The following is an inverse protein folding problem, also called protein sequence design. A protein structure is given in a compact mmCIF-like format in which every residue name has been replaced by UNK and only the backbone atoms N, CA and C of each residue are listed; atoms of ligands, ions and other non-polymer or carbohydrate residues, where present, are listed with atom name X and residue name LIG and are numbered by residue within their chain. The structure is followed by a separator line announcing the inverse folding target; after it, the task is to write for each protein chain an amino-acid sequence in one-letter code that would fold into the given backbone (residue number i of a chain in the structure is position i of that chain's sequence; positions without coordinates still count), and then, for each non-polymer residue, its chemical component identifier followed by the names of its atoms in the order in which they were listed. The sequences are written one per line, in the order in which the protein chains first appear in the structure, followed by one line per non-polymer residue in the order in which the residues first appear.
data_IF_431874097991
#
_entry.id   IF_431874097991
#
_cell.length_a   1.000
_cell.length_b   1.000
_cell.length_c   1.000
_cell.angle_alpha   90.00
_cell.angle_beta   90.00
_cell.angle_gamma   90.00
#
_symmetry.space_group_name_H-M   'P 1'
#
loop_
_entity.id
_entity.type
_entity.pdbx_description
1 polymer ?
#
# COMPACT_ATOMS: atom_id res chain seq x y z
N UNK A 1 -0.09 -8.40 -21.50
CA UNK A 1 -0.56 -7.02 -21.54
C UNK A 1 -0.08 -6.68 -19.96
N UNK A 2 -0.33 -5.53 -20.08
CA UNK A 2 0.03 -4.35 -18.58
C UNK A 2 -1.75 -4.20 -18.19
N UNK A 3 -1.64 -3.86 -16.88
CA UNK A 3 -2.61 -3.67 -16.38
C UNK A 3 -2.30 -1.81 -15.94
N UNK A 4 -3.21 -0.92 -15.71
CA UNK A 4 -2.89 0.42 -15.26
C UNK A 4 -4.34 0.58 -14.10
N UNK A 5 -3.74 1.02 -13.06
CA UNK A 5 -4.01 1.80 -12.18
C UNK A 5 -4.25 3.29 -11.70
N UNK A 6 -5.08 4.41 -11.26
CA UNK A 6 -4.72 5.47 -10.88
C UNK A 6 -5.28 5.78 -9.04
N UNK A 7 -4.14 6.06 -8.41
CA UNK A 7 -4.15 6.10 -7.10
C UNK A 7 -4.40 7.39 -7.22
N UNK A 8 -4.93 8.41 -5.85
CA UNK A 8 -4.79 9.89 -5.24
C UNK A 8 -4.56 9.02 -4.13
N UNK A 9 -3.67 10.14 -3.35
CA UNK A 9 -3.41 10.08 -2.13
C UNK A 9 -4.06 10.70 -1.11
N UNK A 10 -5.36 11.84 -1.53
CA UNK A 10 -6.37 13.06 -1.29
C UNK A 10 -6.93 13.71 -2.00
N UNK A 11 -8.34 13.21 -1.88
CA UNK A 11 -9.56 14.37 -2.21
C UNK A 11 -10.15 14.42 -1.36
N UNK A 12 -10.61 15.81 -0.93
CA UNK A 12 -11.75 16.10 -0.18
C UNK A 12 -12.89 16.69 -0.56
N UNK A 13 -13.46 15.82 -0.45
CA UNK A 13 -14.29 14.94 0.48
C UNK A 13 -14.79 13.48 -0.23
N UNK A 14 -15.62 14.09 -1.06
CA UNK A 14 -16.27 12.66 -1.67
C UNK A 14 -15.71 12.67 -3.28
N UNK A 15 -15.57 11.29 -3.78
CA UNK A 15 -14.46 11.43 -5.05
C UNK A 15 -15.36 10.41 -6.29
N UNK A 16 -16.16 10.96 -7.50
CA UNK A 16 -16.23 9.75 -8.01
C UNK A 16 -15.13 10.20 -9.86
N UNK A 17 -14.98 8.68 -9.93
CA UNK A 17 -13.89 9.07 -10.63
C UNK A 17 -14.54 8.18 -12.21
N UNK A 18 -14.36 8.84 -13.26
CA UNK A 18 -14.83 8.55 -14.68
C UNK A 18 -13.75 8.19 -15.45
N UNK A 19 -13.64 7.57 -16.73
CA UNK A 19 -13.11 7.79 -17.66
C UNK A 19 -13.16 7.32 -18.53
N UNK A 20 -12.84 7.64 -19.87
CA UNK A 20 -13.86 7.62 -21.35
C UNK A 20 -14.85 7.82 -21.10
N UNK A 21 -15.98 8.71 -20.19
CA UNK A 21 -17.18 8.79 -20.23
C UNK A 21 -17.89 7.72 -18.79
N UNK A 22 -16.60 6.81 -18.63
CA UNK A 22 -17.26 5.37 -18.33
C UNK A 22 -17.47 6.02 -16.58
N UNK A 23 -18.36 5.58 -15.70
CA UNK A 23 -17.93 5.61 -14.06
C UNK A 23 -17.27 4.14 -13.67
N UNK A 24 -16.27 4.25 -12.75
CA UNK A 24 -14.84 3.79 -12.38
C UNK A 24 -15.12 3.16 -11.59
N UNK A 25 -15.50 4.21 -10.42
CA UNK A 25 -15.78 4.16 -8.97
C UNK A 25 -15.77 5.32 -8.16
N UNK A 26 -16.25 5.28 -7.25
CA UNK A 26 -16.21 6.63 -5.98
C UNK A 26 -15.63 6.20 -4.82
N UNK A 27 -14.90 7.08 -3.83
CA UNK A 27 -14.48 7.39 -2.98
C UNK A 27 -15.09 8.25 -1.95
N UNK A 28 -14.67 7.49 -0.50
CA UNK A 28 -15.75 8.70 0.50
C UNK A 28 -14.41 8.90 1.33
N UNK A 29 -13.61 9.64 1.95
CA UNK A 29 -12.73 9.87 2.63
C UNK A 29 -11.57 11.28 2.57
N UNK A 30 -12.06 12.30 2.76
CA UNK A 30 -11.07 13.44 2.30
C UNK A 30 -9.50 12.97 2.78
N UNK A 31 -9.14 12.13 3.49
CA UNK A 31 -7.51 12.21 4.42
C UNK A 31 -7.09 11.09 3.74
N UNK A 32 -7.20 9.68 3.20
CA UNK A 32 -6.69 8.84 2.96
C UNK A 32 -6.80 8.67 1.15
N UNK A 33 -6.04 7.72 1.12
CA UNK A 33 -5.98 6.97 -0.10
C UNK A 33 -6.95 5.98 -0.80
N UNK A 34 -6.65 5.76 -2.15
CA UNK A 34 -7.59 4.92 -2.44
C UNK A 34 -7.26 4.83 -3.97
N UNK A 35 -7.32 3.80 -4.90
CA UNK A 35 -6.79 3.05 -5.84
C UNK A 35 -7.72 2.42 -6.97
N UNK A 36 -7.91 2.93 -7.80
CA UNK A 36 -8.70 2.38 -8.93
C UNK A 36 -7.68 1.30 -9.98
N UNK A 37 -8.73 0.54 -10.52
CA UNK A 37 -8.31 -0.10 -11.74
C UNK A 37 -8.57 0.39 -13.10
N UNK A 38 -8.33 1.01 -14.24
CA UNK A 38 -8.58 1.55 -15.19
C UNK A 38 -8.28 0.68 -16.66
N UNK A 39 -7.85 -0.38 -16.48
CA UNK A 39 -7.06 -1.15 -17.61
C UNK A 39 -8.24 -1.28 -18.62
N UNK A 40 -9.08 -1.55 -18.30
CA UNK A 40 -10.62 -2.04 -19.32
C UNK A 40 -11.26 -0.70 -19.76
N UNK A 41 -11.03 0.24 -19.17
CA UNK A 41 -11.26 1.60 -20.00
C UNK A 41 -10.34 2.31 -20.29
N UNK A 42 -9.39 2.11 -20.57
CA UNK A 42 -8.35 2.36 -21.20
C UNK A 42 -7.93 1.97 -22.73
N UNK A 43 -7.99 3.56 -23.90
CA UNK A 43 -7.57 2.86 -25.21
C UNK A 43 -6.34 3.34 -25.36
N UNK A 44 -5.40 2.56 -25.12
CA UNK A 44 -3.66 2.43 -25.48
C UNK A 44 -3.31 2.70 -26.65
N UNK A 45 -2.64 3.79 -26.52
CA UNK A 45 -1.76 4.85 -27.65
C UNK A 45 -2.50 5.49 -28.45
N UNK A 46 -3.67 6.34 -27.42
CA UNK A 46 -5.15 7.10 -27.75
C UNK A 46 -4.77 7.98 -26.82
N UNK A 47 -5.19 9.62 -26.98
CA UNK A 47 -6.07 10.36 -26.18
C UNK A 47 -6.93 9.55 -25.09
N UNK A 48 -7.12 10.27 -23.57
CA UNK A 48 -7.93 9.21 -22.68
C UNK A 48 -8.26 10.43 -21.70
N UNK A 49 -9.30 10.32 -21.68
CA UNK A 49 -10.29 11.49 -20.73
C UNK A 49 -10.62 10.81 -19.57
N UNK A 50 -9.80 11.70 -18.75
CA UNK A 50 -10.06 11.71 -16.69
C UNK A 50 -10.86 12.38 -16.52
N UNK A 51 -11.98 12.13 -15.78
CA UNK A 51 -12.87 13.09 -15.40
C UNK A 51 -13.08 12.58 -13.84
N UNK A 52 -12.46 13.73 -12.52
CA UNK A 52 -12.72 13.35 -11.38
C UNK A 52 -13.90 14.55 -10.67
N UNK A 53 -15.05 13.89 -10.14
CA UNK A 53 -16.47 14.76 -9.73
C UNK A 53 -16.18 14.92 -8.11
N UNK A 54 -15.90 16.08 -8.18
CA UNK A 54 -15.24 16.06 -6.32
C UNK A 54 -16.19 17.12 -5.94
N UNK A 55 -16.87 16.69 -4.48
CA UNK A 55 -17.53 17.21 -3.59
C UNK A 55 -17.21 17.08 -2.26
N UNK A 56 -16.96 18.49 -1.58
CA UNK A 56 -16.42 18.72 -0.22
C UNK A 56 -17.36 19.30 0.49
N UNK A 57 -18.74 19.15 0.40
CA UNK A 57 -20.16 19.18 1.04
C UNK A 57 -20.10 18.55 2.39
N UNK A 58 -20.42 19.12 3.17
CA UNK A 58 -20.55 18.37 4.85
C UNK A 58 -21.50 17.47 4.61
N UNK A 59 -21.15 15.97 5.13
CA UNK A 59 -22.20 14.70 5.03
C UNK A 59 -22.35 13.78 6.16
N UNK A 60 -22.84 13.77 6.64
CA UNK A 60 -23.21 13.01 7.74
C UNK A 60 -22.33 11.52 8.02
N UNK A 61 -21.64 10.81 6.77
CA UNK A 61 -21.55 9.55 6.09
C UNK A 61 -19.83 9.53 5.60
N UNK A 62 -19.40 11.04 6.37
CA UNK A 62 -17.91 11.10 5.48
C UNK A 62 -17.41 12.31 6.99
N UNK A 63 -16.47 11.44 6.92
CA UNK A 63 -15.40 12.71 8.56
C UNK A 63 -14.82 13.62 7.88
N UNK A 64 -14.48 14.61 9.06
CA UNK A 64 -15.31 14.87 9.57
C UNK A 64 -16.45 15.66 9.51
N UNK A 65 -17.65 14.94 9.72
CA UNK A 65 -18.88 15.80 9.91
C UNK A 65 -19.10 17.02 10.12
N UNK A 66 -18.62 17.68 11.24
CA UNK A 66 -18.58 18.74 11.40
C UNK A 66 -16.60 19.51 11.57
N UNK A 67 -16.77 20.44 11.39
CA UNK A 67 -15.31 21.17 11.35
C UNK A 67 -15.11 22.72 12.12
N UNK A 68 -14.09 23.04 12.50
CA UNK A 68 -14.25 24.67 12.83
C UNK A 68 -13.21 24.72 11.80
N UNK A 69 -12.56 24.18 10.74
CA UNK A 69 -11.34 24.51 9.99
C UNK A 69 -12.29 24.76 8.46
N UNK A 70 -12.25 25.57 8.05
CA UNK A 70 -12.27 25.37 6.05
C UNK A 70 -11.58 24.23 5.51
N UNK A 71 -12.65 23.58 5.36
CA UNK A 71 -12.15 22.27 4.17
C UNK A 71 -12.05 22.51 2.67
N UNK A 72 -10.73 23.14 2.03
CA UNK A 72 -10.71 23.11 0.66
C UNK A 72 -11.02 21.97 0.13
N UNK A 73 -11.89 21.92 -1.11
CA UNK A 73 -11.77 20.70 -2.22
C UNK A 73 -11.65 20.75 -2.92
N UNK A 74 -11.56 19.48 -3.68
CA UNK A 74 -10.65 19.00 -4.71
C UNK A 74 -9.55 17.86 -4.52
N UNK A 75 -8.68 17.33 -5.05
CA UNK A 75 -7.50 17.24 -5.13
C UNK A 75 -6.57 17.83 -4.55
N UNK A 76 -6.07 17.49 -3.07
CA UNK A 76 -5.07 18.02 -2.40
C UNK A 76 -3.41 17.64 -2.23
N UNK A 77 -4.06 16.33 -3.10
CA UNK A 77 -2.68 15.58 -2.87
C UNK A 77 -1.98 14.84 -4.26
N UNK A 78 -0.92 14.47 -4.36
CA UNK A 78 -0.65 13.52 -5.29
C UNK A 78 -1.63 12.94 -6.32
N UNK A 79 -1.49 12.39 -7.73
CA UNK A 79 -2.50 11.45 -7.88
C UNK A 79 -1.28 11.12 -8.82
N UNK A 80 -1.00 9.16 -9.36
CA UNK A 80 0.06 9.19 -9.76
C UNK A 80 -1.09 7.61 -10.80
N UNK A 81 -0.53 7.43 -11.61
CA UNK A 81 -0.75 6.18 -13.06
C UNK A 81 0.31 5.28 -11.81
N UNK A 82 -0.12 3.99 -11.83
CA UNK A 82 0.64 2.92 -11.73
C UNK A 82 0.36 1.99 -12.83
N UNK A 83 1.47 1.42 -13.56
CA UNK A 83 1.52 0.23 -14.61
C UNK A 83 2.01 -0.61 -14.01
N UNK A 84 1.50 -2.45 -14.05
CA UNK A 84 2.10 -3.17 -14.03
C UNK A 84 2.09 -4.62 -14.59
N UNK A 85 2.32 -5.74 -13.88
CA UNK A 85 2.24 -6.93 -14.97
C UNK A 85 1.00 -7.61 -15.24
N UNK A 86 0.36 -8.93 -15.44
CA UNK A 86 -0.54 -9.10 -14.95
C UNK A 86 -1.17 -9.56 -13.46
N UNK A 87 -0.03 -9.81 -12.87
CA UNK A 87 0.75 -10.23 -11.76
C UNK A 87 0.94 -9.00 -11.11
N UNK A 88 0.64 -8.88 -10.29
CA UNK A 88 1.25 -7.45 -9.44
C UNK A 88 0.84 -8.05 -7.65
N UNK A 89 2.04 -6.88 -7.26
CA UNK A 89 1.50 -6.52 -5.54
C UNK A 89 0.51 -5.36 -5.71
N UNK A 90 -0.97 -5.80 -4.99
CA UNK A 90 -2.28 -5.00 -5.55
C UNK A 90 -1.86 -3.58 -4.47
N UNK A 91 -2.27 -2.14 -5.38
CA UNK A 91 -2.40 -1.10 -5.19
C UNK A 91 -3.77 -0.78 -4.82
N UNK A 92 -4.64 -1.81 -4.36
CA UNK A 92 -6.00 -2.12 -4.51
C UNK A 92 -5.96 -2.05 -2.61
N UNK A 93 -5.69 -2.63 -1.78
CA UNK A 93 -5.66 -2.97 -0.96
C UNK A 93 -5.45 -1.29 -0.11
N UNK A 94 -6.88 -0.50 -0.05
CA UNK A 94 -7.08 0.27 1.04
C UNK A 94 -6.30 1.64 0.60
N UNK A 95 -5.91 1.48 -1.05
CA UNK A 95 -5.13 2.61 -1.78
C UNK A 95 -3.55 2.33 -0.52
N UNK A 96 -3.09 1.46 0.12
CA UNK A 96 -1.53 1.31 0.27
C UNK A 96 -0.79 0.58 -0.63
N UNK A 97 0.36 0.24 -0.49
CA UNK A 97 1.77 0.11 -1.10
C UNK A 97 1.03 -2.32 -1.78
N UNK A 98 -0.07 -2.38 -0.74
CA UNK A 98 0.10 -3.69 -0.82
C UNK A 98 0.98 -4.49 -0.08
N UNK A 99 1.82 -3.70 0.74
CA UNK A 99 2.33 -4.60 1.90
C UNK A 99 2.37 -4.19 3.05
N UNK A 100 1.82 -4.79 4.03
CA UNK A 100 2.27 -4.21 5.67
C UNK A 100 2.60 -5.19 6.61
N UNK A 101 3.24 -4.57 7.27
CA UNK A 101 4.37 -4.96 8.48
C UNK A 101 3.98 -4.80 9.76
N UNK A 102 3.44 -6.35 10.21
CA UNK A 102 3.16 -5.92 11.90
C UNK A 102 4.18 -6.87 12.90
N UNK A 103 4.78 -5.98 13.57
CA UNK A 103 5.21 -6.55 14.41
C UNK A 103 4.45 -7.07 16.03
N UNK A 104 4.86 -8.82 15.71
CA UNK A 104 4.35 -9.25 17.47
C UNK A 104 4.75 -9.10 18.65
N UNK A 105 6.15 -9.33 18.34
CA UNK A 105 7.42 -8.76 19.59
C UNK A 105 8.17 -8.32 19.55
N UNK A 106 9.20 -7.54 19.86
CA UNK A 106 10.07 -6.66 19.86
C UNK A 106 11.08 -6.24 21.35
N UNK A 107 11.93 -6.98 21.07
CA UNK A 107 12.91 -6.21 22.50
C UNK A 107 13.91 -6.57 21.43
N UNK A 108 15.53 -5.93 22.55
CA UNK A 108 16.83 -5.74 22.15
C UNK A 108 17.77 -6.67 20.89
N UNK A 109 17.05 -7.61 21.72
CA UNK A 109 17.66 -9.47 20.75
C UNK A 109 17.04 -9.56 20.38
N UNK A 110 15.39 -9.64 19.70
CA UNK A 110 14.51 -10.10 18.83
C UNK A 110 13.60 -9.53 18.03
N UNK A 111 13.33 -9.00 17.09
CA UNK A 111 12.18 -8.81 16.11
C UNK A 111 11.43 -10.05 15.57
N UNK A 112 9.86 -10.41 16.23
CA UNK A 112 9.22 -11.42 15.65
C UNK A 112 8.32 -10.45 15.06
N UNK A 113 8.09 -10.48 14.21
CA UNK A 113 6.54 -9.78 13.02
C UNK A 113 5.98 -10.88 11.61
N UNK A 114 5.40 -10.48 11.19
CA UNK A 114 5.07 -10.92 9.89
C UNK A 114 4.47 -9.98 8.97
N UNK A 115 4.69 -10.23 7.45
CA UNK A 115 4.00 -9.41 6.28
C UNK A 115 3.32 -9.80 5.92
N UNK A 116 1.97 -9.15 5.70
CA UNK A 116 0.98 -9.41 5.17
C UNK A 116 1.38 -8.64 3.11
N UNK A 117 1.27 -9.44 2.34
CA UNK A 117 1.16 -9.19 1.35
C UNK A 117 0.04 -9.14 0.16
N UNK A 118 -0.51 -8.44 -0.25
CA UNK A 118 -2.06 -8.42 -1.51
C UNK A 118 -1.33 -8.18 -2.53
N UNK A 119 -1.99 -9.34 -3.55
CA UNK A 119 -1.68 -9.94 -4.82
C UNK A 119 -2.61 -9.49 -5.48
N UNK A 120 -2.54 -9.24 -6.61
CA UNK A 120 -3.53 -9.29 -7.94
C UNK A 120 -3.15 -9.55 -9.01
N UNK A 121 -4.23 -10.54 -10.11
CA UNK A 121 -3.94 -11.26 -11.03
C UNK A 121 -5.03 -11.10 -12.09
N UNK A 122 -4.73 -10.64 -13.20
CA UNK A 122 -5.91 -10.79 -14.40
C UNK A 122 -5.47 -12.23 -15.37
N UNK A 123 -5.65 -13.19 -14.64
CA UNK A 123 -6.06 -14.68 -15.28
C UNK A 123 -5.12 -15.74 -14.26
N UNK A 124 -4.09 -15.02 -13.62
CA UNK A 124 -3.32 -16.52 -12.98
C UNK A 124 -3.44 -16.60 -11.50
N UNK A 125 -3.58 -17.90 -11.70
CA UNK A 125 -4.22 -18.19 -10.43
C UNK A 125 -2.77 -18.50 -9.08
N UNK A 126 -1.69 -18.75 -10.02
CA UNK A 126 -0.09 -18.91 -8.67
C UNK A 126 0.87 -17.88 -9.37
N UNK A 127 1.54 -17.80 -8.35
CA UNK A 127 2.67 -16.85 -8.11
C UNK A 127 3.52 -17.51 -8.06
N UNK A 128 5.57 -17.08 -8.54
CA UNK A 128 6.49 -17.00 -7.41
C UNK A 128 6.65 -15.97 -6.76
N UNK A 129 6.30 -15.62 -5.04
CA UNK A 129 6.58 -14.27 -4.06
C UNK A 129 7.92 -14.91 -3.58
N UNK A 130 8.46 -13.57 -3.68
CA UNK A 130 9.77 -13.69 -2.53
C UNK A 130 9.76 -12.35 -1.67
N UNK A 131 10.02 -12.41 -0.36
CA UNK A 131 10.02 -11.38 0.72
C UNK A 131 11.30 -11.18 1.10
N UNK A 132 11.85 -9.95 1.15
CA UNK A 132 12.99 -9.75 1.32
C UNK A 132 13.26 -8.48 2.69
N UNK A 133 14.05 -8.62 3.72
CA UNK A 133 14.13 -7.61 4.34
C UNK A 133 15.52 -6.96 5.07
N UNK A 134 15.59 -5.93 4.15
CA UNK A 134 17.02 -5.23 4.67
C UNK A 134 17.16 -4.72 5.60
N UNK A 135 18.15 -4.68 6.36
CA UNK A 135 18.20 -3.64 7.48
C UNK A 135 19.19 -2.31 6.94
N UNK A 136 18.59 -1.07 8.08
CA UNK A 136 19.08 0.06 7.78
C UNK A 136 21.28 0.49 7.12
N UNK A 137 21.71 -0.48 7.17
CA UNK A 137 23.20 -0.60 6.88
C UNK A 137 22.99 -1.66 5.50
N UNK A 138 22.46 -1.79 5.00
CA UNK A 138 21.98 -2.26 3.57
C UNK A 138 22.25 -3.71 3.39
N UNK A 139 22.51 -4.62 4.86
CA UNK A 139 22.41 -6.17 4.86
C UNK A 139 21.22 -6.65 4.73
N UNK A 140 20.91 -7.78 4.29
CA UNK A 140 19.63 -8.76 4.19
C UNK A 140 19.55 -10.03 4.97
N UNK A 141 18.50 -9.32 5.93
CA UNK A 141 18.33 -10.34 7.67
C UNK A 141 17.33 -11.28 6.90
N UNK A 142 16.78 -11.16 5.90
CA UNK A 142 15.38 -11.80 5.95
C UNK A 142 14.61 -12.19 4.98
N UNK A 143 15.13 -13.39 3.77
CA UNK A 143 14.25 -14.23 2.73
C UNK A 143 13.61 -15.29 2.86
N UNK A 144 12.55 -14.92 2.55
CA UNK A 144 11.22 -16.09 2.10
C UNK A 144 10.49 -16.10 0.50
N UNK A 145 11.26 -17.40 -0.10
CA UNK A 145 10.65 -17.55 -1.19
C UNK A 145 9.50 -18.55 -1.65
N UNK A 146 8.54 -18.36 -2.19
CA UNK A 146 7.27 -19.38 -2.21
C UNK A 146 6.68 -19.22 -3.28
N UNK A 147 5.99 -20.45 -3.79
CA UNK A 147 4.82 -20.45 -4.60
C UNK A 147 3.84 -20.15 -3.57
N UNK A 148 2.28 -19.16 -4.64
CA UNK A 148 1.90 -19.00 -3.72
C UNK A 148 0.85 -18.92 -4.31
N UNK A 149 -0.57 -18.64 -3.64
CA UNK A 149 -2.08 -18.76 -4.61
C UNK A 149 -3.03 -17.22 -4.73
N UNK A 150 -3.36 -17.11 -5.68
CA UNK A 150 -3.90 -16.05 -5.98
C UNK A 150 -5.55 -16.28 -5.86
N UNK A 151 -6.03 -15.87 -4.20
CA UNK A 151 -7.52 -15.95 -4.18
C UNK A 151 -7.98 -15.43 -3.70
N UNK A 152 -7.31 -13.74 -3.43
CA UNK A 152 -7.92 -12.79 -2.96
C UNK A 152 -7.56 -12.51 -1.61
N UNK A 153 -6.92 -13.43 -0.87
CA UNK A 153 -6.20 -13.32 0.42
C UNK A 153 -4.90 -13.08 0.47
N UNK A 154 -4.81 -12.15 1.61
CA UNK A 154 -3.52 -11.84 1.58
C UNK A 154 -2.70 -12.73 2.02
N UNK A 155 -1.03 -12.60 1.46
CA UNK A 155 -0.35 -13.86 1.83
C UNK A 155 0.59 -13.49 3.24
N UNK A 156 0.46 -14.21 4.08
CA UNK A 156 1.07 -14.12 5.48
C UNK A 156 2.24 -14.55 5.44
N UNK A 157 3.38 -13.89 5.72
CA UNK A 157 4.90 -14.33 5.86
C UNK A 157 5.29 -13.82 7.29
N UNK A 158 5.35 -14.80 8.31
CA UNK A 158 6.27 -14.49 9.59
C UNK A 158 7.55 -14.45 9.38
N UNK A 159 7.99 -13.50 10.39
CA UNK A 159 9.61 -13.33 9.84
C UNK A 159 10.08 -13.10 11.23
N UNK A 160 11.60 -13.53 11.50
CA UNK A 160 12.26 -13.12 12.64
C UNK A 160 13.20 -12.27 12.12
N UNK A 161 13.98 -11.35 12.83
CA UNK A 161 15.36 -10.61 12.77
C UNK A 161 16.21 -10.73 14.28
N UNK A 162 17.27 -11.18 14.34
CA UNK A 162 17.90 -11.28 15.65
C UNK A 162 18.88 -10.08 15.56
N UNK A 163 19.37 -9.13 17.00
CA UNK A 163 19.97 -8.63 17.09
C UNK A 163 19.60 -7.04 16.27
N UNK A 164 18.10 -6.82 16.26
CA UNK A 164 17.86 -5.89 15.67
C UNK A 164 18.41 -4.37 16.28
N UNK A 165 18.17 -3.13 14.97
CA UNK A 165 18.66 -2.26 15.17
C UNK A 165 17.24 -1.20 15.05
N UNK A 166 16.51 -1.02 17.08
CA UNK A 166 15.28 -0.19 16.52
C UNK A 166 15.09 1.15 16.44
N UNK A 167 14.15 1.53 16.03
CA UNK A 167 14.12 2.72 15.78
C UNK A 167 13.51 3.35 17.40
N UNK A 168 14.36 4.91 17.12
CA UNK A 168 13.83 6.15 18.23
C UNK A 168 13.67 7.24 17.20
N UNK A 169 13.77 8.30 18.09
CA UNK A 169 13.59 9.57 17.66
C UNK A 169 14.92 10.26 17.43
N UNK A 170 15.78 9.41 18.33
CA UNK A 170 17.10 9.84 18.35
C UNK A 170 17.95 8.85 17.23
N UNK A 171 18.05 7.99 16.67
CA UNK A 171 18.41 6.77 15.85
C UNK A 171 16.69 6.51 15.25
N UNK A 172 16.25 6.44 14.00
CA UNK A 172 15.36 6.22 13.23
C UNK A 172 15.48 5.41 12.00
N UNK A 173 16.04 4.42 12.60
CA UNK A 173 16.28 3.12 11.87
C UNK A 173 15.62 2.55 11.16
N UNK A 174 15.18 2.58 9.89
CA UNK A 174 14.27 2.01 8.74
C UNK A 174 15.04 0.67 8.13
N UNK A 175 13.99 -0.22 8.25
CA UNK A 175 14.36 -1.49 7.47
C UNK A 175 13.40 -1.26 6.25
N UNK A 176 13.89 -1.79 5.05
CA UNK A 176 13.45 -1.95 3.58
C UNK A 176 12.66 -3.10 3.76
N UNK A 177 11.22 -3.38 3.54
CA UNK A 177 10.50 -4.60 3.23
C UNK A 177 10.00 -4.70 1.61
N UNK A 178 10.72 -5.76 0.95
CA UNK A 178 10.46 -5.78 -0.54
C UNK A 178 9.72 -7.08 -0.72
N UNK A 179 8.80 -7.13 -1.48
CA UNK A 179 7.98 -8.16 -1.64
C UNK A 179 8.04 -7.97 -3.34
N UNK A 180 8.52 -9.15 -3.85
CA UNK A 180 8.72 -9.29 -5.70
C UNK A 180 8.34 -10.70 -6.16
N UNK A 181 7.53 -10.34 -7.10
CA UNK A 181 6.98 -11.30 -8.31
C UNK A 181 7.80 -11.64 -8.79
N UNK A 182 7.63 -12.85 -9.53
CA UNK A 182 8.48 -13.70 -10.64
C UNK A 182 9.73 -14.99 -10.51
N UNK A 183 9.64 -15.63 -11.41
CA UNK A 183 10.47 -16.88 -11.52
C UNK A 183 11.73 -17.20 -11.29
N UNK A 184 12.81 -16.55 -12.57
CA UNK A 184 13.87 -16.54 -13.09
C UNK A 184 14.13 -14.50 -13.26
N UNK A 185 13.08 -13.82 -13.77
CA UNK A 185 13.14 -12.40 -13.80
C UNK A 185 11.85 -11.85 -13.06
N UNK A 186 12.06 -10.79 -11.92
CA UNK A 186 11.14 -9.91 -10.86
C UNK A 186 10.17 -8.93 -12.20
N UNK A 187 8.84 -9.27 -12.23
CA UNK A 187 7.39 -9.16 -13.33
C UNK A 187 7.35 -8.11 -12.51
N UNK A 188 7.13 -8.03 -11.08
CA UNK A 188 6.85 -6.64 -10.43
C UNK A 188 7.43 -6.61 -8.55
N UNK A 189 7.99 -5.37 -8.03
CA UNK A 189 8.09 -5.12 -6.75
C UNK A 189 7.53 -4.21 -5.96
N UNK A 190 7.71 -4.37 -4.83
CA UNK A 190 6.96 -3.24 -4.01
C UNK A 190 7.93 -3.47 -2.88
N UNK A 191 8.61 -1.75 -2.37
CA UNK A 191 9.71 -1.86 -1.20
C UNK A 191 8.46 -0.65 -0.03
N UNK A 192 8.54 -1.47 1.00
CA UNK A 192 8.03 -0.63 2.36
C UNK A 192 9.10 -0.41 3.20
N UNK A 193 8.81 0.97 3.78
CA UNK A 193 9.95 1.36 4.76
C UNK A 193 9.27 0.65 6.29
N UNK A 194 9.45 0.02 7.28
CA UNK A 194 9.49 -0.12 8.48
C UNK A 194 10.16 0.49 9.49
N UNK A 195 10.23 0.64 10.68
CA UNK A 195 10.97 0.95 12.12
C UNK A 195 10.40 0.34 13.19
N UNK A 196 10.95 -0.96 13.63
CA UNK A 196 10.83 -1.90 15.12
C UNK A 196 11.05 -1.10 16.09
N UNK A 197 10.50 -0.96 17.07
CA UNK A 197 9.96 -0.15 18.34
C UNK A 197 9.26 -1.11 19.16
N UNK A 198 9.58 -0.66 20.47
CA UNK A 198 8.35 -1.02 21.74
C UNK A 198 8.15 0.46 22.30
N UNK A 199 6.73 0.14 22.61
CA UNK A 199 6.03 1.49 23.52
C UNK A 199 5.73 1.08 24.87
N UNK A 200 6.22 1.03 25.46
CA UNK A 200 5.49 1.03 27.11
C UNK A 200 4.46 2.08 27.49
N UNK A 201 3.71 2.37 27.59
CA UNK A 201 2.93 3.25 28.43
C UNK A 201 2.57 2.29 30.13
N UNK A 202 3.66 3.40 30.89
CA UNK A 202 3.02 3.39 32.29
C UNK A 202 2.07 4.38 33.65
N UNK A 203 2.04 3.87 34.02
CA UNK A 203 1.04 4.99 34.84
C UNK A 203 1.59 5.28 36.07
N UNK A 204 3.27 4.58 36.12
CA UNK A 204 3.73 5.41 37.21
C UNK A 204 4.87 6.33 36.56
N UNK A 205 4.59 7.59 37.05
CA UNK A 205 5.30 8.68 37.17
C UNK A 205 4.73 9.55 36.00
N UNK A 206 4.17 10.71 36.45
CA UNK A 206 3.52 12.05 36.22
C UNK A 206 5.09 13.22 36.88
#
# INVERSE_FOLDING_TARGET
SKRLFVKFYGVQNVADLFVNGYHVGAHRGGSTAFTFEITDKIRFGEDNALLVVVSNNSRDDVLPASTDMNLYGGIYREAELILTGKTAVSPLHLGSEGVLVRQNSVTSALVEGEAEIYLTSAGESTCMLTLDITAPDGRKVFTKRQKTRLDGRPVVIPFSIADPQLWSPSSPALYRVTASIGEETVTDSVTVRTGFRNIQVTTAGG
#
